data_IF_593816515823
#
_entry.id   IF_593816515823
#
_cell.length_a   1.000
_cell.length_b   1.000
_cell.length_c   1.000
_cell.angle_alpha   90.00
_cell.angle_beta   90.00
_cell.angle_gamma   90.00
#
_symmetry.space_group_name_H-M   'P 1'
#
loop_
_entity.id
_entity.type
_entity.pdbx_description
1 polymer ?
#
# COMPACT_ATOMS: atom_id res chain seq x y z
N UNK A 1 3.25 8.63 -6.34
CA UNK A 1 2.37 7.59 -5.05
C UNK A 1 1.04 8.00 -4.97
N UNK A 2 0.03 7.19 -4.57
CA UNK A 2 -1.14 7.58 -3.84
C UNK A 2 -0.75 6.93 -2.39
N UNK A 3 -1.48 7.25 -1.24
CA UNK A 3 -1.17 6.93 -0.11
C UNK A 3 -2.74 6.82 0.72
N UNK A 4 -3.55 5.49 1.43
CA UNK A 4 -4.52 5.79 2.01
C UNK A 4 -4.76 6.79 3.33
N UNK A 5 -5.63 7.39 3.30
CA UNK A 5 -5.98 8.82 4.44
C UNK A 5 -5.57 8.32 5.97
N UNK A 6 -6.00 6.58 6.23
CA UNK A 6 -5.89 6.11 7.53
C UNK A 6 -4.36 5.04 7.36
N UNK A 7 -3.69 5.73 8.64
CA UNK A 7 -2.52 5.14 9.05
C UNK A 7 -2.13 4.30 10.24
N UNK A 8 -1.35 3.74 10.15
CA UNK A 8 -1.04 2.64 11.43
C UNK A 8 0.06 3.16 12.50
N UNK A 9 -0.19 3.21 13.62
CA UNK A 9 1.24 3.20 14.56
C UNK A 9 1.97 2.15 15.22
N UNK A 10 0.88 1.14 15.68
CA UNK A 10 1.09 -0.16 16.71
C UNK A 10 0.37 -1.22 16.04
N UNK A 11 0.65 -2.37 16.39
CA UNK A 11 0.41 -3.71 16.47
C UNK A 11 0.57 -4.39 14.51
N UNK A 12 -0.29 -4.83 13.93
CA UNK A 12 -0.35 -5.74 13.36
C UNK A 12 -1.54 -5.65 12.09
N UNK A 13 -1.18 -5.09 10.87
CA UNK A 13 -2.34 -4.95 9.84
C UNK A 13 -1.59 -5.59 8.42
N UNK A 14 -3.05 -5.67 8.01
CA UNK A 14 -3.21 -5.76 6.31
C UNK A 14 -4.16 -5.12 5.35
N UNK A 15 -3.38 -5.33 4.12
CA UNK A 15 -4.12 -4.94 3.08
C UNK A 15 -4.07 -5.65 1.70
N UNK A 16 -5.06 -5.97 0.67
CA UNK A 16 -4.75 -6.42 -0.47
C UNK A 16 -4.79 -5.42 -1.88
N UNK A 17 -4.27 -5.52 -2.61
CA UNK A 17 -4.08 -4.87 -3.94
C UNK A 17 -4.70 -5.96 -5.04
N UNK A 18 -5.64 -5.49 -5.98
CA UNK A 18 -5.39 -6.57 -7.24
C UNK A 18 -5.31 -6.08 -8.23
N UNK A 19 -4.46 -6.66 -8.89
CA UNK A 19 -3.90 -5.61 -10.54
C UNK A 19 -4.85 -5.98 -11.53
N UNK A 20 -5.33 -4.96 -12.03
CA UNK A 20 -6.03 -5.23 -13.33
C UNK A 20 -5.54 -5.03 -14.69
N UNK A 21 -4.28 -4.74 -15.08
CA UNK A 21 -4.11 -4.26 -16.41
C UNK A 21 -2.19 -4.90 -16.34
N UNK A 22 -2.11 -5.76 -17.84
CA UNK A 22 -0.86 -5.84 -17.79
C UNK A 22 -0.09 -4.75 -18.15
N UNK A 23 -0.76 -3.66 -19.04
CA UNK A 23 0.16 -2.74 -19.65
C UNK A 23 0.43 -1.61 -18.67
N UNK A 24 1.21 -1.91 -17.91
CA UNK A 24 2.06 -0.93 -16.58
C UNK A 24 3.09 -1.62 -15.08
N UNK A 25 3.26 -0.85 -14.78
CA UNK A 25 4.36 -1.01 -13.69
C UNK A 25 3.37 -0.66 -12.40
N UNK A 26 3.93 -1.73 -11.45
CA UNK A 26 3.38 -1.07 -10.43
C UNK A 26 4.01 -1.60 -8.56
N UNK A 27 3.85 -0.80 -7.88
CA UNK A 27 4.86 -0.83 -6.53
C UNK A 27 3.83 -0.84 -5.61
N UNK A 28 3.75 -2.04 -4.57
CA UNK A 28 2.65 -1.88 -3.53
C UNK A 28 3.86 -1.89 -2.05
N UNK A 29 2.85 -1.13 -1.08
CA UNK A 29 3.32 -1.42 0.04
C UNK A 29 3.03 -0.51 1.17
N UNK A 30 3.96 0.01 1.69
CA UNK A 30 3.83 1.09 3.46
C UNK A 30 4.66 2.29 2.46
N UNK A 31 4.17 3.23 3.53
CA UNK A 31 4.94 4.73 3.44
C UNK A 31 4.54 5.61 4.40
N UNK A 32 5.72 6.34 4.93
CA UNK A 32 4.89 7.49 6.08
C UNK A 32 4.72 8.46 5.07
N UNK A 33 4.34 9.33 6.48
CA UNK A 33 4.00 10.92 6.43
C UNK A 33 5.00 11.49 5.69
N UNK A 34 6.08 11.52 5.45
CA UNK A 34 7.19 12.63 5.06
C UNK A 34 7.50 11.57 3.11
N UNK A 35 7.24 10.54 3.14
CA UNK A 35 7.42 9.92 1.49
C UNK A 35 7.25 11.07 0.06
N UNK A 36 7.93 10.86 -0.82
CA UNK A 36 8.15 12.16 -1.47
C UNK A 36 6.36 11.39 -2.39
N UNK A 37 5.65 11.94 -2.67
CA UNK A 37 4.15 11.73 -3.09
C UNK A 37 4.84 11.59 -4.83
N UNK A 38 5.51 12.55 -5.34
CA UNK A 38 5.86 12.05 -7.11
C UNK A 38 6.47 11.25 -7.15
N UNK A 39 7.07 10.07 -6.59
CA UNK A 39 8.03 9.10 -6.57
C UNK A 39 6.92 7.66 -6.07
N UNK A 40 7.93 6.52 -6.42
CA UNK A 40 7.21 5.23 -6.39
C UNK A 40 7.46 5.24 -5.21
N UNK A 41 6.46 3.91 -4.76
CA UNK A 41 6.54 3.41 -3.39
C UNK A 41 8.50 3.17 -3.46
N UNK A 42 9.51 2.87 -2.06
CA UNK A 42 10.74 2.79 -2.10
C UNK A 42 11.67 3.94 -2.62
N UNK A 43 11.09 4.70 -2.95
CA UNK A 43 12.24 5.63 -3.82
C UNK A 43 13.00 6.29 -2.68
N UNK A 44 12.88 6.61 -2.06
CA UNK A 44 13.16 7.27 -0.12
C UNK A 44 13.12 6.29 0.80
N UNK A 45 13.72 6.66 1.59
CA UNK A 45 13.58 5.83 3.21
C UNK A 45 12.38 6.07 3.61
N UNK A 46 11.42 6.65 3.35
CA UNK A 46 10.12 6.68 4.03
C UNK A 46 8.68 6.07 3.41
N UNK A 47 9.64 5.17 2.20
CA UNK A 47 8.46 4.25 1.63
C UNK A 47 9.47 2.61 1.70
N UNK A 48 8.49 2.02 1.62
CA UNK A 48 8.87 0.45 1.40
C UNK A 48 7.91 -0.73 0.59
N UNK A 49 8.31 -0.97 -0.45
CA UNK A 49 7.71 -1.29 -1.92
C UNK A 49 8.15 -2.41 -2.39
N UNK A 50 7.29 -3.36 -2.20
CA UNK A 50 7.13 -4.28 -3.92
C UNK A 50 6.90 -4.09 -4.99
N UNK A 51 7.60 -4.71 -6.02
CA UNK A 51 7.62 -4.11 -7.67
C UNK A 51 6.96 -5.39 -8.19
N UNK A 52 6.30 -5.14 -9.35
CA UNK A 52 5.87 -6.20 -10.05
C UNK A 52 6.88 -7.20 -10.88
N UNK A 53 8.15 -6.35 -11.57
CA UNK A 53 8.88 -7.15 -12.09
C UNK A 53 10.20 -6.79 -11.00
N UNK A 54 10.60 -8.46 -11.54
CA UNK A 54 11.38 -9.50 -10.88
C UNK A 54 11.32 -9.54 -9.38
N UNK A 55 10.04 -9.66 -8.58
CA UNK A 55 9.32 -9.38 -7.49
C UNK A 55 10.41 -8.77 -6.37
N UNK A 56 10.62 -7.66 -6.86
CA UNK A 56 11.64 -7.01 -6.42
C UNK A 56 11.11 -5.95 -5.06
N UNK A 57 12.21 -6.22 -4.01
CA UNK A 57 11.89 -4.94 -3.06
C UNK A 57 12.66 -3.58 -3.03
N UNK A 58 12.05 -2.73 -2.70
CA UNK A 58 12.71 -1.54 -2.79
C UNK A 58 12.59 -0.43 -1.64
N UNK A 59 13.48 0.08 -1.08
CA UNK A 59 13.74 0.97 0.23
C UNK A 59 14.91 1.91 -0.34
N UNK A 60 14.92 3.22 0.15
CA UNK A 60 16.13 4.03 -0.15
C UNK A 60 16.42 4.34 -1.78
N UNK A 61 15.77 4.20 -2.33
CA UNK A 61 15.82 3.63 -4.25
C UNK A 61 16.92 2.42 -4.12
N UNK A 62 17.33 1.40 -3.37
CA UNK A 62 18.08 0.23 -3.59
C UNK A 62 16.99 -1.13 -3.43
N UNK A 63 17.33 -1.66 -4.66
CA UNK A 63 16.35 -2.33 -5.55
C UNK A 63 17.00 -3.61 -5.21
N UNK A 64 16.62 -4.82 -4.31
CA UNK A 64 16.54 -6.42 -4.56
C UNK A 64 16.02 -7.07 -5.08
N UNK A 65 16.10 -7.35 -6.04
CA UNK A 65 15.60 -8.18 -7.08
C UNK A 65 15.51 -10.03 -6.39
N UNK A 66 14.28 -10.50 -7.08
CA UNK A 66 14.02 -12.25 -6.78
C UNK A 66 13.69 -12.54 -5.64
N UNK A 67 13.65 -11.42 -4.71
CA UNK A 67 12.75 -11.50 -3.27
C UNK A 67 11.53 -12.06 -2.52
N UNK A 68 11.00 -11.58 -3.86
CA UNK A 68 9.73 -12.34 -3.85
C UNK A 68 9.13 -12.72 -5.10
N UNK A 69 8.21 -13.74 -5.15
CA UNK A 69 7.83 -13.63 -6.73
C UNK A 69 7.64 -12.28 -7.84
N UNK A 70 7.24 -12.26 -8.85
CA UNK A 70 6.93 -11.60 -9.67
C UNK A 70 5.30 -11.60 -9.88
N UNK A 71 4.94 -10.27 -10.18
CA UNK A 71 3.23 -10.44 -10.17
C UNK A 71 3.10 -9.73 -11.32
N UNK A 72 1.51 -9.34 -11.57
CA UNK A 72 1.13 -9.09 -12.87
C UNK A 72 -0.38 -9.27 -12.75
N UNK A 73 -0.75 -8.99 -14.03
CA UNK A 73 -2.27 -9.09 -14.38
C UNK A 73 -3.19 -9.62 -13.38
N UNK A 74 -4.22 -9.99 -12.44
CA UNK A 74 -5.23 -10.38 -12.09
C UNK A 74 -4.47 -11.13 -10.88
N UNK A 75 -3.47 -10.86 -10.82
CA UNK A 75 -2.92 -11.34 -9.26
C UNK A 75 -3.45 -10.41 -8.14
N UNK A 76 -3.42 -10.97 -6.74
CA UNK A 76 -3.69 -10.44 -5.09
C UNK A 76 -2.39 -10.12 -4.79
N UNK A 77 -1.97 -8.93 -4.38
CA UNK A 77 -0.65 -8.59 -3.81
C UNK A 77 -1.14 -8.22 -2.45
N UNK A 78 -1.28 -9.07 -1.37
CA UNK A 78 -1.04 -8.67 0.52
C UNK A 78 0.36 -8.25 0.55
N UNK A 79 -0.31 -7.34 1.22
CA UNK A 79 0.86 -6.29 1.88
C UNK A 79 0.26 -6.16 3.78
N UNK A 80 1.49 -6.42 4.09
CA UNK A 80 1.44 -6.72 5.78
C UNK A 80 2.41 -6.35 6.75
N UNK A 81 2.02 -5.28 7.58
CA UNK A 81 2.80 -4.73 8.32
C UNK A 81 3.05 -5.68 10.02
N UNK A 82 3.72 -5.17 10.52
CA UNK A 82 3.95 -5.51 12.69
C UNK A 82 4.86 -4.42 12.40
N UNK A 83 3.94 -3.57 13.22
CA UNK A 83 4.66 -1.90 13.54
C UNK A 83 5.61 -2.32 14.78
N UNK A 84 4.60 -2.94 15.91
CA UNK A 84 5.44 -3.00 17.17
C UNK A 84 7.16 -4.07 16.48
N UNK A 85 7.40 -4.95 16.13
CA UNK A 85 7.80 -5.96 15.24
C UNK A 85 9.26 -5.07 14.66
N UNK A 86 8.48 -4.26 13.69
CA UNK A 86 9.29 -3.89 12.86
C UNK A 86 9.38 -4.17 11.90
N UNK A 87 8.43 -5.57 11.20
CA UNK A 87 8.42 -6.27 10.18
C UNK A 87 7.42 -5.80 8.91
N UNK A 88 7.75 -5.64 7.50
CA UNK A 88 7.21 -5.66 6.23
C UNK A 88 6.99 -7.39 5.79
N UNK A 89 6.34 -7.77 5.61
CA UNK A 89 5.96 -9.24 4.32
C UNK A 89 4.95 -8.53 3.57
N UNK A 90 5.21 -9.57 2.21
CA UNK A 90 3.78 -9.76 1.00
C UNK A 90 3.55 -10.83 0.85
N UNK A 91 2.38 -11.04 0.55
CA UNK A 91 1.77 -12.18 0.03
C UNK A 91 1.65 -11.82 -1.45
N UNK A 92 1.90 -13.00 -2.45
CA UNK A 92 1.12 -13.38 -3.86
C UNK A 92 -0.02 -14.08 -3.68
N UNK A 93 -1.42 -13.80 -4.00
CA UNK A 93 -2.72 -14.80 -4.22
C UNK A 93 -2.62 -15.63 -2.95
N UNK A 94 -2.41 -15.12 -1.67
CA UNK A 94 -2.58 -15.91 -0.66
C UNK A 94 -1.48 -16.43 -0.16
N UNK A 95 -0.12 -16.56 -0.66
CA UNK A 95 1.19 -17.33 -0.60
C UNK A 95 2.00 -16.63 0.22
N UNK A 96 2.59 -16.77 0.69
CA UNK A 96 3.69 -15.49 1.50
C UNK A 96 4.79 -15.52 0.80
N UNK A 97 5.29 -14.36 0.85
CA UNK A 97 6.57 -14.18 0.05
C UNK A 97 7.35 -13.66 1.13
N UNK A 98 7.37 -14.17 3.02
CA UNK A 98 8.11 -13.92 3.91
C UNK A 98 8.09 -12.29 4.35
N UNK A 99 9.09 -12.41 4.83
CA UNK A 99 9.66 -10.85 5.79
C UNK A 99 10.73 -10.38 4.35
N UNK A 100 9.82 -8.66 4.12
CA UNK A 100 10.97 -8.40 2.84
C UNK A 100 11.87 -7.10 3.52
N UNK A 101 11.41 -6.66 5.03
CA UNK A 101 12.31 -5.39 5.88
C UNK A 101 11.93 -5.98 7.05
N UNK A 102 13.14 -6.12 7.42
CA UNK A 102 13.19 -5.97 9.39
C UNK A 102 13.78 -4.76 9.41
N UNK A 103 13.78 -4.42 10.91
CA UNK A 103 13.92 -3.35 11.67
C UNK A 103 13.67 -2.06 11.11
N UNK A 104 12.65 -1.98 10.97
CA UNK A 104 11.59 -0.69 9.89
C UNK A 104 11.45 0.40 11.02
N UNK A 105 11.66 1.47 11.27
CA UNK A 105 11.54 2.56 11.74
C UNK A 105 10.39 2.93 12.85
N UNK A 106 10.39 3.38 13.78
CA UNK A 106 8.79 3.40 14.40
C UNK A 106 8.25 4.68 13.68
N UNK A 107 7.14 4.63 13.58
CA UNK A 107 6.55 5.52 12.85
C UNK A 107 5.10 5.79 12.51
N UNK A 108 4.29 6.18 11.61
CA UNK A 108 3.38 6.07 11.23
C UNK A 108 3.25 5.64 9.79
N UNK A 109 2.91 4.35 9.35
CA UNK A 109 2.49 3.85 8.10
C UNK A 109 1.61 3.65 7.42
N UNK A 110 1.25 3.99 5.96
CA UNK A 110 0.38 4.23 5.53
C UNK A 110 0.16 3.29 4.13
N UNK A 111 -0.28 2.71 3.40
CA UNK A 111 -1.20 2.00 2.76
C UNK A 111 -0.84 2.62 1.41
N UNK A 112 0.17 2.09 -0.02
CA UNK A 112 0.59 3.13 -0.35
C UNK A 112 1.04 2.19 -1.53
N UNK A 113 0.33 3.23 -3.16
CA UNK A 113 0.68 2.42 -4.35
C UNK A 113 1.41 3.45 -5.03
N UNK A 114 1.98 3.13 -6.45
CA UNK A 114 2.61 3.79 -7.10
C UNK A 114 2.41 3.24 -8.34
N UNK A 115 2.08 3.74 -9.87
CA UNK A 115 1.72 3.46 -10.61
C UNK A 115 2.65 3.95 -12.17
N UNK A 116 2.86 2.83 -12.92
CA UNK A 116 3.44 3.78 -14.28
C UNK A 116 2.72 2.93 -15.35
N UNK A 117 2.46 3.77 -16.40
CA UNK A 117 2.03 3.37 -17.98
C UNK A 117 0.43 4.10 -17.95
N UNK A 118 -0.09 2.79 -18.09
CA UNK A 118 -1.28 2.67 -18.38
C UNK A 118 -2.03 1.46 -17.01
N UNK A 119 -1.12 1.41 -15.98
CA UNK A 119 -1.19 0.99 -15.02
C UNK A 119 -3.01 0.83 -14.32
N UNK A 120 -3.94 0.03 -13.58
CA UNK A 120 -4.94 0.08 -12.89
C UNK A 120 -4.70 -1.18 -11.53
N UNK A 121 -4.88 -0.51 -10.38
CA UNK A 121 -5.11 -1.04 -9.24
C UNK A 121 -6.66 -1.22 -8.73
N UNK A 122 -6.86 -1.87 -7.73
CA UNK A 122 -7.93 -1.94 -7.16
C UNK A 122 -7.23 -2.28 -5.41
N UNK A 123 -7.69 -1.33 -4.48
CA UNK A 123 -7.11 -1.58 -2.92
C UNK A 123 -8.48 -2.21 -2.37
N UNK A 124 -7.99 -3.07 -1.47
CA UNK A 124 -9.24 -3.70 -0.57
C UNK A 124 -8.57 -3.63 0.73
N UNK A 125 -8.88 -3.03 1.38
CA UNK A 125 -8.64 -2.48 2.70
C UNK A 125 -9.58 -3.32 3.76
N UNK A 126 -10.53 -4.18 3.37
CA UNK A 126 -11.10 -5.64 3.99
C UNK A 126 -12.55 -4.45 4.68
N UNK A 127 -13.30 -5.52 5.28
CA UNK A 127 -12.45 -6.80 6.44
C UNK A 127 -12.69 -7.71 5.77
N UNK A 128 -13.50 -7.85 4.14
CA UNK A 128 -13.40 -9.20 2.87
C UNK A 128 -12.27 -9.42 2.47
N UNK A 129 -11.05 -9.70 2.52
CA UNK A 129 -10.11 -10.08 1.84
C UNK A 129 -10.55 -11.40 0.86
N UNK A 130 -9.86 -11.57 -0.84
CA UNK A 130 -9.79 -12.54 -1.48
C UNK A 130 -9.13 -13.74 -0.96
N UNK A 131 -8.05 -13.24 -0.06
CA UNK A 131 -6.78 -13.77 0.02
C UNK A 131 -6.25 -13.62 1.25
N UNK A 132 -7.37 -14.03 2.91
CA UNK A 132 -7.03 -13.62 4.28
C UNK A 132 -5.53 -14.05 4.63
N UNK A 133 -5.17 -13.13 5.03
CA UNK A 133 -3.61 -13.93 5.90
C UNK A 133 -3.84 -15.00 6.86
N UNK A 134 -2.98 -15.75 6.79
CA UNK A 134 -2.52 -17.00 8.36
C UNK A 134 -2.37 -16.34 9.31
N UNK A 135 -1.97 -15.02 9.66
CA UNK A 135 -1.86 -14.81 11.59
C UNK A 135 -3.01 -13.66 11.13
N UNK A 136 -2.98 -13.16 12.41
CA UNK A 136 -4.26 -12.26 12.78
C UNK A 136 -3.90 -10.84 12.75
N UNK A 137 -3.82 -10.13 11.80
CA UNK A 137 -3.40 -9.24 11.01
C UNK A 137 -5.00 -8.11 10.78
N UNK A 138 -4.78 -6.76 11.50
CA UNK A 138 -6.59 -5.94 11.28
C UNK A 138 -6.74 -5.84 10.00
N UNK A 139 -7.43 -5.59 9.64
CA UNK A 139 -8.12 -5.03 8.20
C UNK A 139 -7.57 -3.68 8.63
N UNK A 140 -7.35 -2.85 7.25
CA UNK A 140 -7.33 -1.45 7.62
C UNK A 140 -8.98 -0.36 7.74
N UNK A 141 -9.34 -0.91 7.36
CA UNK A 141 -11.05 -0.86 7.30
C UNK A 141 -11.43 -0.77 8.81
N UNK A 142 -10.82 -1.82 9.95
CA UNK A 142 -11.26 -0.93 10.98
C UNK A 142 -11.00 -0.17 11.63
N UNK A 143 -10.16 1.14 11.11
CA UNK A 143 -9.99 2.44 11.21
C UNK A 143 -10.41 3.60 10.56
N UNK A 144 -11.58 2.88 9.70
CA UNK A 144 -12.20 3.53 8.82
C UNK A 144 -13.29 4.95 9.71
N UNK A 145 -13.87 4.42 10.80
CA UNK A 145 -14.06 5.70 11.58
C UNK A 145 -13.57 6.91 11.98
N UNK A 146 -11.89 6.77 11.96
CA UNK A 146 -11.06 7.77 12.48
C UNK A 146 -11.22 8.79 10.95
N UNK A 147 -11.95 8.26 9.87
CA UNK A 147 -12.09 9.03 8.78
C UNK A 147 -12.78 10.48 9.22
N UNK A 148 -12.01 11.34 8.98
CA UNK A 148 -13.33 13.25 9.53
C UNK A 148 -14.16 13.06 8.03
N UNK A 149 -15.68 13.16 7.72
CA UNK A 149 -16.21 13.38 6.37
C UNK A 149 -15.62 14.62 5.96
N UNK A 150 -15.53 14.74 4.20
CA UNK A 150 -15.34 15.84 4.27
C UNK A 150 -16.01 17.02 4.19
N UNK A 151 -15.55 18.01 4.89
CA UNK A 151 -16.37 19.27 5.10
C UNK A 151 -16.99 19.46 3.73
N UNK A 152 -18.37 19.84 3.61
CA UNK A 152 -19.03 20.21 2.46
C UNK A 152 -18.92 21.43 2.43
N UNK A 153 -17.99 21.71 1.34
CA UNK A 153 -17.66 23.27 0.83
C UNK A 153 -19.06 23.69 0.42
N UNK A 154 -19.87 25.06 1.05
CA UNK A 154 -21.00 25.13 0.38
C UNK A 154 -20.91 25.75 -0.69
N UNK A 155 -21.39 25.32 -1.82
CA UNK A 155 -21.92 25.59 -3.17
C UNK A 155 -22.18 27.26 -2.96
N UNK A 156 -21.10 28.13 -3.31
CA UNK A 156 -21.25 29.33 -3.86
C UNK A 156 -22.58 29.56 -4.93
N UNK A 157 -23.69 30.00 -3.98
CA UNK A 157 -24.34 30.45 -5.03
C UNK A 157 -23.47 31.79 -5.98
N UNK A 158 -23.86 30.95 -7.40
CA UNK A 158 -23.32 32.07 -8.68
C UNK A 158 -24.48 32.57 -8.84
N UNK A 159 -24.09 34.38 -8.63
CA UNK A 159 -25.23 35.46 -9.00
C UNK A 159 -25.29 35.27 -10.38
N UNK A 160 -26.64 35.02 -11.28
CA UNK A 160 -27.11 35.48 -11.87
C UNK A 160 -27.46 37.08 -12.44
N UNK A 161 -26.32 37.42 -13.11
CA UNK A 161 -26.47 38.97 -13.67
C UNK A 161 -27.63 38.64 -14.85
N UNK A 162 -28.71 39.37 -14.89
CA UNK A 162 -29.60 39.67 -15.56
C UNK A 162 -29.06 40.42 -16.87
#
# INVERSE_FOLDING_TARGET
MARCVVGVSSGTWYFECRIRREEGHYRVGWAQKKAELRAAVGFDKWGFGYRDIRGAVVHDSKRLDDMCAPYGANDVVGCSIDVDAGEIGFYKNGETQGVAFRSVPAGTYYPAVSLYGNAQITANFGPTFDFPPEKDHKPISDLASRVRPPVETRASKRHRVI
#
